data_IF_480034346295
#
_entry.id   IF_480034346295
#
_cell.length_a   1.000
_cell.length_b   1.000
_cell.length_c   1.000
_cell.angle_alpha   90.00
_cell.angle_beta   90.00
_cell.angle_gamma   90.00
#
_symmetry.space_group_name_H-M   'P 1'
#
loop_
_entity.id
_entity.type
_entity.pdbx_description
1 polymer ?
#
# COMPACT_ATOMS: atom_id res chain seq x y z
N UNK A 1 39.52 26.16 23.12
CA UNK A 1 38.24 26.08 23.52
C UNK A 1 37.39 26.28 22.87
N UNK A 2 37.35 25.90 21.27
CA UNK A 2 36.50 26.01 20.20
C UNK A 2 36.58 25.18 19.12
N UNK A 3 36.67 23.82 19.20
CA UNK A 3 36.74 22.70 18.21
C UNK A 3 36.07 21.25 18.43
N UNK A 4 34.84 21.24 19.28
CA UNK A 4 34.41 20.00 19.91
C UNK A 4 32.84 19.74 19.92
N UNK A 5 31.96 20.88 19.32
CA UNK A 5 30.26 20.77 18.87
C UNK A 5 30.10 20.65 17.97
N UNK A 6 31.21 20.43 16.74
CA UNK A 6 30.26 19.83 15.56
C UNK A 6 30.29 18.43 15.05
N UNK A 7 29.96 17.56 16.01
CA UNK A 7 30.09 16.45 15.96
C UNK A 7 28.82 15.77 16.59
N UNK A 8 27.89 16.45 16.59
CA UNK A 8 27.15 15.47 17.53
C UNK A 8 25.40 15.53 17.03
N UNK A 9 25.62 15.92 15.29
CA UNK A 9 24.06 16.29 14.80
C UNK A 9 24.46 15.65 13.14
N UNK A 10 24.17 14.39 13.55
CA UNK A 10 24.72 13.40 12.35
C UNK A 10 23.92 11.86 12.94
N UNK A 11 24.03 11.74 13.74
CA UNK A 11 23.35 10.99 14.48
C UNK A 11 21.83 10.49 14.81
N UNK A 12 21.30 10.95 14.51
CA UNK A 12 19.79 11.07 14.48
C UNK A 12 18.96 11.01 13.30
N UNK A 13 19.33 10.55 11.85
CA UNK A 13 18.73 10.55 11.27
C UNK A 13 18.49 8.81 10.51
N UNK A 14 19.03 8.21 11.31
CA UNK A 14 19.20 6.61 10.64
C UNK A 14 17.91 5.52 11.62
N UNK A 15 17.62 6.21 12.57
CA UNK A 15 15.86 5.77 12.87
C UNK A 15 15.16 4.99 12.59
N UNK A 16 14.60 5.83 11.07
CA UNK A 16 13.74 5.83 10.54
C UNK A 16 13.40 4.83 8.77
N UNK A 17 15.16 4.48 8.64
CA UNK A 17 15.43 3.96 7.39
C UNK A 17 14.99 2.36 7.60
N UNK A 18 15.19 1.74 8.80
CA UNK A 18 14.62 0.27 8.88
C UNK A 18 13.60 -0.26 8.75
N UNK A 19 12.72 0.67 9.16
CA UNK A 19 11.10 0.43 8.68
C UNK A 19 10.93 0.38 7.25
N UNK A 20 10.99 1.64 6.69
CA UNK A 20 11.00 2.02 5.15
C UNK A 20 11.01 0.66 4.62
N UNK A 21 11.80 -0.09 4.29
CA UNK A 21 12.42 -1.06 3.40
C UNK A 21 11.40 -2.49 3.76
N UNK A 22 10.86 -2.51 4.95
CA UNK A 22 9.76 -3.53 5.22
C UNK A 22 8.50 -3.48 4.07
N UNK A 23 8.39 -2.40 4.01
CA UNK A 23 6.95 -2.63 2.84
C UNK A 23 7.42 -2.50 1.64
N UNK A 24 8.60 -2.89 1.10
CA UNK A 24 8.88 -3.05 -0.18
C UNK A 24 9.05 -4.40 -0.41
N UNK A 25 8.70 -4.21 -1.54
CA UNK A 25 8.38 -5.60 -2.48
C UNK A 25 6.50 -5.68 -2.97
N UNK A 26 6.08 -6.96 -3.49
CA UNK A 26 4.83 -7.47 -4.18
C UNK A 26 4.20 -8.30 -2.97
N UNK A 27 2.98 -7.61 -3.13
CA UNK A 27 1.90 -8.21 -1.85
C UNK A 27 0.85 -8.78 -2.77
N UNK A 28 0.07 -9.68 -2.21
CA UNK A 28 -1.35 -10.43 -2.57
C UNK A 28 -2.56 -10.81 -2.24
N UNK A 29 -3.26 -10.22 -2.63
CA UNK A 29 -4.63 -10.28 -1.73
C UNK A 29 -5.50 -10.61 -2.49
N UNK A 30 -6.26 -12.41 -2.20
CA UNK A 30 -6.82 -12.89 -2.88
C UNK A 30 -8.24 -12.94 -2.16
N UNK A 31 -9.75 -12.49 -2.62
CA UNK A 31 -11.02 -13.09 -2.24
C UNK A 31 -11.43 -13.11 -3.26
N UNK A 32 -12.35 -14.21 -2.61
CA UNK A 32 -13.70 -14.70 -3.74
C UNK A 32 -15.03 -13.55 -3.66
N UNK A 33 -15.39 -13.60 -4.24
CA UNK A 33 -16.45 -12.88 -4.51
C UNK A 33 -17.45 -13.51 -5.14
N UNK A 34 -19.17 -13.96 -4.93
CA UNK A 34 -19.98 -14.45 -5.61
C UNK A 34 -20.91 -13.00 -6.20
N UNK A 35 -20.89 -13.14 -7.43
CA UNK A 35 -21.49 -12.27 -8.15
C UNK A 35 -22.31 -13.26 -9.09
N UNK A 36 -24.13 -12.63 -8.66
CA UNK A 36 -25.09 -13.63 -9.88
C UNK A 36 -24.97 -14.96 -9.73
N UNK A 37 -24.03 -15.99 -8.92
CA UNK A 37 -24.20 -17.37 -8.46
C UNK A 37 -22.80 -17.49 -8.95
N UNK A 38 -22.43 -16.84 -9.82
CA UNK A 38 -20.90 -17.37 -10.26
C UNK A 38 -19.68 -17.02 -8.76
N UNK A 39 -18.83 -17.87 -8.53
CA UNK A 39 -17.85 -18.04 -7.90
C UNK A 39 -16.40 -17.09 -8.41
N UNK A 40 -16.16 -15.87 -8.40
CA UNK A 40 -15.16 -15.17 -8.98
C UNK A 40 -13.80 -14.67 -7.53
N UNK A 41 -12.70 -15.29 -7.99
CA UNK A 41 -11.22 -14.84 -7.36
C UNK A 41 -11.46 -13.41 -8.19
N UNK A 42 -10.86 -12.52 -7.13
CA UNK A 42 -10.02 -11.40 -7.04
C UNK A 42 -8.82 -11.51 -6.73
N UNK A 43 -8.03 -11.32 -7.41
CA UNK A 43 -6.30 -11.38 -6.82
C UNK A 43 -6.22 -10.04 -6.88
N UNK A 44 -5.55 -9.21 -6.29
CA UNK A 44 -4.70 -7.58 -5.85
C UNK A 44 -3.50 -7.87 -5.88
N UNK A 45 -2.93 -7.62 -7.12
CA UNK A 45 -1.15 -7.50 -6.32
C UNK A 45 -0.55 -6.31 -6.11
N UNK A 46 -0.13 -5.87 -5.05
CA UNK A 46 0.45 -4.73 -4.34
C UNK A 46 2.40 -5.12 -4.68
N UNK A 47 2.80 -3.71 -5.47
CA UNK A 47 3.95 -3.70 -6.02
C UNK A 47 4.40 -1.97 -5.35
N UNK A 48 5.26 -2.14 -3.89
CA UNK A 48 5.27 -1.00 -3.32
C UNK A 48 6.83 -1.18 -3.27
N UNK A 49 7.08 0.13 -3.61
CA UNK A 49 8.71 0.67 -2.18
C UNK A 49 8.62 1.90 -2.18
N UNK A 50 9.57 2.16 -0.98
CA UNK A 50 9.54 2.89 -0.22
C UNK A 50 10.70 3.96 -0.29
N UNK A 51 10.49 4.90 -0.22
CA UNK A 51 11.55 5.70 -0.39
C UNK A 51 11.43 7.38 0.86
N UNK A 52 12.05 6.32 1.94
CA UNK A 52 12.36 7.26 3.53
C UNK A 52 10.86 7.32 3.67
N UNK A 53 10.51 8.49 3.64
CA UNK A 53 8.91 8.12 4.55
C UNK A 53 8.05 8.57 3.34
N UNK A 54 8.49 8.17 2.04
CA UNK A 54 7.06 7.70 0.77
C UNK A 54 7.17 6.81 0.51
N UNK A 55 5.96 6.62 0.27
CA UNK A 55 5.59 5.46 -0.51
C UNK A 55 5.07 5.33 -1.70
N UNK A 56 5.40 4.65 -3.09
CA UNK A 56 5.48 4.74 -4.35
C UNK A 56 5.13 3.18 -4.56
N UNK A 57 4.59 2.89 -6.01
CA UNK A 57 4.51 1.95 -6.39
C UNK A 57 2.86 1.64 -7.16
N UNK A 58 2.54 0.79 -7.67
CA UNK A 58 0.99 0.23 -8.41
C UNK A 58 0.48 -0.68 -7.55
N UNK A 59 -1.17 -0.71 -8.13
CA UNK A 59 -2.18 -2.21 -8.06
C UNK A 59 -2.58 -2.49 -8.54
N UNK A 60 -2.22 -3.41 -9.08
CA UNK A 60 -2.96 -4.44 -10.19
C UNK A 60 -3.77 -5.53 -9.83
N UNK A 61 -5.12 -5.24 -10.31
CA UNK A 61 -6.68 -5.98 -10.22
C UNK A 61 -6.70 -6.83 -10.91
N UNK A 62 -7.00 -8.35 -10.70
CA UNK A 62 -7.62 -8.95 -11.87
C UNK A 62 -8.96 -9.48 -11.25
N UNK A 63 -9.81 -10.04 -12.24
CA UNK A 63 -11.15 -10.28 -11.71
C UNK A 63 -11.37 -11.53 -12.43
N UNK A 64 -11.72 -13.20 -11.97
CA UNK A 64 -11.59 -14.15 -13.05
C UNK A 64 -10.50 -13.79 -13.81
N UNK A 65 -11.18 -14.59 -14.77
CA UNK A 65 -9.99 -14.56 -16.44
C UNK A 65 -9.74 -13.32 -17.45
N UNK A 66 -10.34 -12.22 -16.61
CA UNK A 66 -9.89 -10.62 -17.32
C UNK A 66 -8.45 -10.39 -17.16
N UNK A 67 -8.14 -9.67 -18.02
CA UNK A 67 -6.69 -8.97 -17.85
C UNK A 67 -6.20 -7.97 -16.57
N UNK A 68 -5.59 -8.09 -15.94
CA UNK A 68 -5.02 -7.35 -15.11
C UNK A 68 -5.34 -5.74 -15.19
N UNK A 69 -5.97 -4.93 -14.86
CA UNK A 69 -6.26 -3.58 -14.24
C UNK A 69 -5.08 -2.88 -13.51
N UNK A 70 -3.93 -2.10 -13.79
CA UNK A 70 -3.16 -1.23 -13.22
C UNK A 70 -3.37 0.15 -13.28
N UNK A 71 -3.22 0.36 -11.77
CA UNK A 71 -3.12 2.03 -11.43
C UNK A 71 -2.14 1.97 -10.34
N UNK A 72 -1.47 3.20 -10.52
CA UNK A 72 -0.30 3.85 -9.92
C UNK A 72 -0.89 3.95 -8.27
N UNK A 73 -0.22 3.92 -7.18
CA UNK A 73 -0.53 4.78 -6.07
C UNK A 73 -0.40 6.61 -5.82
N UNK A 74 -1.30 6.85 -5.62
CA UNK A 74 -0.81 8.56 -5.14
C UNK A 74 -0.52 8.77 -3.82
N UNK A 75 -0.27 9.82 -3.10
CA UNK A 75 0.02 10.49 -1.46
C UNK A 75 0.49 9.48 -0.76
N UNK A 76 1.27 8.56 -1.45
CA UNK A 76 1.82 7.37 -0.62
C UNK A 76 3.16 7.63 0.44
N UNK A 77 2.59 7.60 1.84
CA UNK A 77 3.33 7.96 2.86
C UNK A 77 3.93 6.82 3.80
N UNK A 78 4.85 7.07 5.03
CA UNK A 78 4.50 5.56 5.58
C UNK A 78 5.11 6.60 7.14
N UNK A 79 4.79 6.37 8.05
CA UNK A 79 4.99 6.78 9.13
C UNK A 79 5.55 5.57 10.50
N UNK A 80 6.61 5.23 10.34
CA UNK A 80 6.96 3.57 11.15
C UNK A 80 6.46 2.98 10.45
N UNK A 81 5.49 1.75 11.22
CA UNK A 81 5.23 0.60 10.84
C UNK A 81 3.69 1.13 9.63
N UNK A 82 3.43 2.19 9.76
CA UNK A 82 2.23 2.55 9.40
C UNK A 82 2.11 2.87 8.31
N UNK A 83 1.41 2.60 6.82
CA UNK A 83 1.46 3.06 5.47
C UNK A 83 -0.24 3.87 5.28
N UNK A 84 -0.03 4.83 4.42
CA UNK A 84 -1.12 5.50 3.87
C UNK A 84 -1.11 5.40 2.41
N UNK A 85 -2.18 5.22 1.23
CA UNK A 85 -2.03 6.09 -0.10
C UNK A 85 -3.13 5.87 -0.47
N UNK A 86 -3.75 6.56 -2.18
CA UNK A 86 -4.34 6.61 -2.79
C UNK A 86 -4.35 5.92 -3.81
N UNK A 87 -5.54 5.17 -4.40
CA UNK A 87 -5.54 4.60 -5.76
C UNK A 87 -6.78 5.14 -6.71
N UNK A 88 -6.38 5.90 -7.69
CA UNK A 88 -7.59 6.01 -8.63
C UNK A 88 -7.94 5.70 -9.43
N UNK A 89 -8.89 4.60 -9.59
CA UNK A 89 -9.03 3.71 -10.82
C UNK A 89 -9.73 4.09 -12.01
N UNK A 90 -9.88 4.14 -13.06
CA UNK A 90 -11.12 4.65 -14.15
C UNK A 90 -12.03 3.65 -14.41
N UNK A 91 -13.40 3.81 -13.81
CA UNK A 91 -14.34 3.21 -14.52
C UNK A 91 -15.30 3.50 -15.50
N UNK A 92 -15.86 3.12 -16.32
CA UNK A 92 -17.05 3.55 -17.08
C UNK A 92 -17.93 4.42 -16.15
N UNK A 93 -18.07 4.42 -15.43
CA UNK A 93 -18.73 5.54 -14.88
C UNK A 93 -18.41 6.90 -14.04
N UNK A 94 -16.84 6.93 -14.16
CA UNK A 94 -15.61 7.97 -13.86
C UNK A 94 -14.64 7.35 -13.31
N UNK A 95 -14.21 8.19 -12.66
CA UNK A 95 -12.82 7.89 -11.21
C UNK A 95 -13.45 7.99 -10.19
N UNK A 96 -13.13 6.60 -9.32
CA UNK A 96 -13.32 5.97 -8.35
C UNK A 96 -11.78 6.04 -7.42
N UNK A 97 -12.16 6.86 -6.23
CA UNK A 97 -10.33 7.19 -5.47
C UNK A 97 -10.92 5.84 -4.47
N UNK A 98 -10.10 5.66 -3.95
CA UNK A 98 -9.89 4.55 -2.83
C UNK A 98 -8.62 4.84 -2.06
N UNK A 99 -9.32 5.40 -0.61
CA UNK A 99 -7.98 5.21 0.33
C UNK A 99 -8.03 3.83 0.92
N UNK A 100 -6.57 3.91 1.02
CA UNK A 100 -5.58 2.91 1.86
C UNK A 100 -4.80 3.19 2.95
N UNK A 101 -5.05 2.44 4.13
CA UNK A 101 -4.46 3.02 5.39
C UNK A 101 -4.43 1.28 5.93
N UNK A 102 -3.11 1.32 6.26
CA UNK A 102 -2.73 -0.06 7.69
C UNK A 102 -1.42 0.08 7.77
N UNK A 103 -1.07 -1.55 8.19
CA UNK A 103 0.49 -1.58 8.97
C UNK A 103 1.08 -2.57 8.40
N UNK A 104 2.60 -2.79 8.74
CA UNK A 104 3.27 -3.83 8.02
C UNK A 104 3.39 -4.92 9.09
N UNK A 105 3.28 -5.57 9.15
CA UNK A 105 2.88 -7.06 10.03
C UNK A 105 3.57 -8.07 9.58
N UNK A 106 5.34 -8.13 9.69
CA UNK A 106 6.04 -9.31 9.39
C UNK A 106 5.75 -9.31 7.55
N UNK A 107 5.12 -10.92 7.37
CA UNK A 107 5.27 -11.07 5.97
C UNK A 107 3.90 -10.54 5.56
N UNK A 108 2.94 -10.10 6.79
CA UNK A 108 1.10 -9.71 6.17
C UNK A 108 1.49 -7.99 6.21
N UNK A 109 0.09 -7.41 5.79
CA UNK A 109 -0.03 -6.24 5.13
C UNK A 109 -1.61 -6.39 5.70
N UNK A 110 -1.75 -5.48 6.55
CA UNK A 110 -3.00 -5.13 7.17
C UNK A 110 -3.60 -3.40 7.31
N UNK A 111 -5.03 -3.47 7.20
CA UNK A 111 -5.55 -2.27 6.74
C UNK A 111 -6.88 -2.29 6.81
N UNK A 112 -6.91 -0.95 6.09
CA UNK A 112 -9.01 -0.81 5.36
C UNK A 112 -8.40 0.01 4.32
N UNK A 113 -9.28 -0.70 3.73
CA UNK A 113 -9.91 0.17 2.24
C UNK A 113 -10.90 0.65 2.11
N UNK A 114 -10.68 2.27 2.16
CA UNK A 114 -12.34 3.21 1.67
C UNK A 114 -12.63 3.60 0.36
N UNK A 115 -13.64 3.53 -0.07
CA UNK A 115 -14.14 4.16 -1.02
C UNK A 115 -14.49 5.68 -1.52
N UNK A 116 -14.50 5.99 -1.49
CA UNK A 116 -14.71 7.56 -1.92
C UNK A 116 -16.48 7.13 -1.66
N UNK A 117 -17.31 8.05 -0.79
CA UNK A 117 -18.78 7.71 -0.40
C UNK A 117 -19.02 6.60 0.32
N UNK A 118 -18.26 5.82 0.22
CA UNK A 118 -18.36 4.59 0.94
C UNK A 118 -17.84 3.71 2.41
N UNK A 119 -18.27 2.82 2.88
CA UNK A 119 -17.73 2.30 4.16
C UNK A 119 -16.04 1.41 4.11
N UNK A 120 -15.32 1.90 5.11
CA UNK A 120 -13.99 1.17 5.33
C UNK A 120 -14.67 -0.30 5.23
N UNK A 121 -13.66 -1.33 4.48
CA UNK A 121 -13.23 -2.30 4.65
C UNK A 121 -12.11 -3.05 5.12
N UNK A 122 -11.66 -3.92 5.91
CA UNK A 122 -10.82 -4.62 5.65
C UNK A 122 -9.87 -5.29 4.62
N UNK A 123 -8.88 -5.02 4.52
CA UNK A 123 -8.25 -5.87 3.81
C UNK A 123 -7.06 -6.42 4.22
N UNK A 124 -6.32 -7.37 4.21
CA UNK A 124 -5.37 -8.53 4.37
C UNK A 124 -4.26 -9.27 2.88
N UNK A 125 -3.41 -8.68 2.59
CA UNK A 125 -2.72 -9.07 1.64
C UNK A 125 -1.16 -9.33 2.44
N UNK A 126 -0.68 -10.49 1.86
CA UNK A 126 0.35 -11.37 2.17
C UNK A 126 1.81 -11.26 0.83
N UNK A 127 2.99 -10.75 1.59
CA UNK A 127 4.55 -10.75 0.52
C UNK A 127 4.00 -11.88 -0.32
N UNK A 128 4.71 -11.98 -1.65
CA UNK A 128 4.57 -12.60 -2.92
C UNK A 128 5.63 -13.16 -2.48
#
# INVERSE_FOLDING_TARGET
MKTFITLFVCVLMLAGVALAAAIDGQWVSERKMNRNGEEMTITQTFDLKSDGAKLTGSIAMKMGDNEPRTSEIKDGKIDGNKFSFTVVMTTPNGEMKTAYEGTVEGDSLKGTAAREGGQARPFEAKKK
#
